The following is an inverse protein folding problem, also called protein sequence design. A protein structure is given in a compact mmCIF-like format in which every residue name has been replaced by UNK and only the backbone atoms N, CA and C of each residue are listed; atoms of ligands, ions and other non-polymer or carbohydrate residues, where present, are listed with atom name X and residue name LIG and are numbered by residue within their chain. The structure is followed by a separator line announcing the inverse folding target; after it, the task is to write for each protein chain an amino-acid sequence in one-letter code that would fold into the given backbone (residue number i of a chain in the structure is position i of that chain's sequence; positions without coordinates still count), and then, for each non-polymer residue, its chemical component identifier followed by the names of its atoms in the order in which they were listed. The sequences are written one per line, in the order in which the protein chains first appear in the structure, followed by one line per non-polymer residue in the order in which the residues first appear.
data_IF_201522888889
#
_entry.id   IF_201522888889
#
_cell.length_a   1.000
_cell.length_b   1.000
_cell.length_c   1.000
_cell.angle_alpha   90.00
_cell.angle_beta   90.00
_cell.angle_gamma   90.00
#
_symmetry.space_group_name_H-M   'P 1'
#
loop_
_entity.id
_entity.type
_entity.pdbx_description
1 polymer ?
#
# COMPACT_ATOMS: atom_id res chain seq x y z
N UNK A 1 8.12 13.13 5.09
CA UNK A 1 9.30 13.75 4.34
C UNK A 1 10.33 13.52 3.86
N UNK A 2 10.68 12.91 2.41
CA UNK A 2 11.53 12.10 1.91
C UNK A 2 11.80 12.75 0.26
N UNK A 3 11.37 13.51 0.31
CA UNK A 3 11.72 14.18 -1.61
C UNK A 3 12.63 13.85 -1.73
N UNK A 4 12.92 12.76 -2.85
CA UNK A 4 14.44 12.60 -3.36
C UNK A 4 14.58 13.23 -4.47
N UNK A 5 15.28 14.29 -5.00
CA UNK A 5 15.09 14.76 -6.01
C UNK A 5 16.09 14.46 -6.84
N UNK A 6 15.27 13.61 -8.13
CA UNK A 6 15.79 13.22 -9.08
C UNK A 6 16.84 13.96 -10.13
N UNK A 7 17.94 13.05 -10.66
CA UNK A 7 19.17 13.65 -11.19
C UNK A 7 18.89 14.45 -11.66
N UNK A 8 17.95 15.32 -12.40
CA UNK A 8 18.29 16.00 -13.80
C UNK A 8 17.27 17.03 -13.29
N UNK A 9 17.28 18.56 -13.75
CA UNK A 9 16.27 20.06 -14.09
C UNK A 9 14.79 19.62 -14.12
N UNK A 10 15.02 18.50 -14.62
CA UNK A 10 13.50 18.24 -15.45
C UNK A 10 12.13 17.73 -13.80
N UNK A 11 12.63 17.53 -12.86
CA UNK A 11 12.16 16.97 -11.69
C UNK A 11 11.20 17.76 -10.73
N UNK A 12 11.05 18.96 -11.24
CA UNK A 12 10.15 19.75 -10.65
C UNK A 12 9.30 20.42 -12.43
N UNK A 13 9.46 20.05 -13.28
CA UNK A 13 8.32 20.67 -13.94
C UNK A 13 7.20 20.06 -14.07
N UNK A 14 6.09 20.75 -13.66
CA UNK A 14 4.63 20.65 -13.58
C UNK A 14 4.22 21.68 -15.04
N UNK A 15 3.74 21.33 -15.55
CA UNK A 15 2.74 21.73 -16.79
C UNK A 15 0.73 21.26 -16.78
N UNK A 16 0.47 22.13 -17.01
CA UNK A 16 -1.34 22.09 -17.25
C UNK A 16 -1.59 22.07 -18.31
N UNK A 17 -2.28 21.03 -19.11
CA UNK A 17 -2.57 21.11 -20.20
C UNK A 17 -4.39 21.42 -19.96
N UNK A 18 -4.77 22.65 -21.00
CA UNK A 18 -6.07 23.29 -21.09
C UNK A 18 -6.94 21.58 -21.85
N UNK A 19 -8.15 21.46 -21.68
CA UNK A 19 -9.02 20.04 -22.35
C UNK A 19 -8.76 20.22 -23.71
N UNK A 20 -9.12 21.29 -24.28
CA UNK A 20 -9.43 21.32 -25.86
C UNK A 20 -7.62 20.83 -26.39
N UNK A 21 -6.54 21.28 -25.90
CA UNK A 21 -5.52 20.64 -26.21
C UNK A 21 -5.39 19.11 -25.98
N UNK A 22 -6.07 18.17 -24.99
CA UNK A 22 -5.81 17.05 -25.34
C UNK A 22 -6.66 15.84 -26.76
N UNK A 23 -6.16 16.28 -27.60
CA UNK A 23 -6.46 15.17 -28.85
C UNK A 23 -6.00 14.24 -28.80
N UNK A 24 -7.14 12.63 -28.93
CA UNK A 24 -6.57 11.33 -28.65
C UNK A 24 -5.83 11.26 -27.17
N UNK A 25 -7.29 11.26 -26.36
CA UNK A 25 -6.93 10.65 -25.05
C UNK A 25 -6.97 9.26 -24.60
N UNK A 26 -7.61 8.12 -25.81
CA UNK A 26 -7.83 6.85 -25.72
C UNK A 26 -6.13 6.31 -25.95
N UNK A 27 -5.12 7.18 -26.32
CA UNK A 27 -3.85 6.66 -25.98
C UNK A 27 -2.92 7.09 -25.34
N UNK A 28 -3.34 7.04 -23.64
CA UNK A 28 -2.26 7.72 -22.96
C UNK A 28 -2.15 6.11 -22.71
N UNK A 29 -0.56 5.75 -23.35
CA UNK A 29 0.46 4.82 -22.72
C UNK A 29 0.68 5.06 -21.46
N UNK A 30 0.26 3.98 -20.33
CA UNK A 30 0.79 3.46 -19.07
C UNK A 30 2.10 4.51 -18.67
N UNK A 31 2.18 5.32 -18.31
CA UNK A 31 2.69 6.64 -18.27
C UNK A 31 3.91 5.84 -18.08
N UNK A 32 5.36 6.14 -19.00
CA UNK A 32 6.67 6.12 -18.23
C UNK A 32 7.02 6.15 -17.26
N UNK A 33 7.57 5.69 -16.10
CA UNK A 33 7.86 5.98 -14.46
C UNK A 33 8.70 7.22 -14.15
N UNK A 34 8.82 8.01 -15.75
CA UNK A 34 9.23 9.43 -15.38
C UNK A 34 8.62 10.36 -15.50
N UNK A 35 7.15 9.85 -15.38
CA UNK A 35 6.00 11.08 -15.98
C UNK A 35 4.96 10.70 -15.20
N UNK A 36 4.13 11.56 -13.99
CA UNK A 36 2.92 11.43 -13.66
C UNK A 36 1.33 12.01 -14.34
N UNK A 37 0.57 11.53 -15.00
CA UNK A 37 -0.45 12.27 -15.37
C UNK A 37 -1.26 12.35 -14.40
N UNK A 38 -2.12 13.29 -14.10
CA UNK A 38 -3.10 13.94 -13.72
C UNK A 38 -4.49 14.58 -14.05
N UNK A 39 -5.68 13.85 -14.20
CA UNK A 39 -7.04 14.47 -14.40
C UNK A 39 -7.88 14.84 -13.42
N UNK A 40 -8.28 15.75 -13.85
CA UNK A 40 -9.36 16.86 -12.93
C UNK A 40 -10.54 16.42 -13.54
N UNK A 41 -11.48 15.58 -12.31
CA UNK A 41 -12.79 15.50 -12.41
C UNK A 41 -13.48 16.15 -11.30
N UNK A 42 -14.80 16.90 -11.74
CA UNK A 42 -15.39 17.06 -10.78
C UNK A 42 -16.82 16.47 -10.52
N UNK A 43 -16.37 15.62 -9.07
CA UNK A 43 -17.48 14.66 -9.11
C UNK A 43 -18.38 14.81 -7.83
N UNK A 44 -19.51 15.10 -8.05
CA UNK A 44 -20.64 15.29 -6.87
C UNK A 44 -20.75 14.57 -5.65
N UNK A 45 -19.78 14.72 -5.01
CA UNK A 45 -19.33 13.88 -3.50
C UNK A 45 -18.83 14.87 -2.38
N UNK A 46 -19.37 14.89 -1.18
CA UNK A 46 -19.08 15.26 -0.02
C UNK A 46 -18.07 14.33 0.79
N UNK A 47 -17.39 13.53 0.18
CA UNK A 47 -16.60 12.91 0.81
C UNK A 47 -15.03 13.78 0.24
N UNK A 48 -13.99 13.93 1.06
CA UNK A 48 -12.69 14.68 0.43
C UNK A 48 -11.66 13.57 0.80
N UNK A 49 -10.82 13.34 -0.47
CA UNK A 49 -9.63 12.41 -0.05
C UNK A 49 -8.65 12.97 0.34
N UNK A 50 -7.97 12.79 1.71
CA UNK A 50 -6.83 12.71 2.10
C UNK A 50 -5.63 12.71 0.96
N UNK A 51 -5.60 11.33 0.57
CA UNK A 51 -4.26 11.03 -0.50
C UNK A 51 -4.05 11.95 -1.68
N UNK A 52 -2.91 11.70 -2.54
CA UNK A 52 -2.63 13.14 -3.53
C UNK A 52 -3.77 12.90 -4.53
N UNK A 53 -4.55 12.01 -4.79
CA UNK A 53 -5.29 11.87 -5.57
C UNK A 53 -6.71 10.59 -5.47
N UNK A 54 -7.67 11.07 -5.60
CA UNK A 54 -8.96 9.97 -5.54
C UNK A 54 -9.04 8.66 -6.44
N UNK A 55 -8.97 8.47 -7.56
CA UNK A 55 -8.82 7.03 -8.05
C UNK A 55 -7.27 6.97 -9.46
N UNK A 56 -6.94 5.59 -9.15
CA UNK A 56 -5.95 5.34 -10.18
C UNK A 56 -7.19 5.09 -11.97
N UNK A 57 -6.34 5.15 -13.12
CA UNK A 57 -7.00 4.86 -13.79
C UNK A 57 -6.45 3.76 -14.54
N UNK A 58 -7.06 2.58 -15.12
CA UNK A 58 -6.15 1.55 -15.95
C UNK A 58 -7.61 1.56 -17.21
N UNK A 59 -6.47 1.87 -18.46
CA UNK A 59 -7.69 2.13 -19.83
C UNK A 59 -7.97 0.64 -20.04
N UNK A 60 -9.11 0.63 -20.91
CA UNK A 60 -9.45 -1.18 -21.29
C UNK A 60 -9.19 -2.21 -20.72
N UNK A 61 -9.56 -1.83 -19.05
CA UNK A 61 -9.93 -2.71 -18.06
C UNK A 61 -10.87 -2.82 -17.40
N UNK A 62 -11.52 -3.80 -17.01
CA UNK A 62 -12.78 -3.64 -16.04
C UNK A 62 -12.68 -5.05 -14.82
N UNK A 63 -13.26 -5.03 -13.86
CA UNK A 63 -13.28 -5.85 -12.85
C UNK A 63 -14.33 -7.30 -13.33
N UNK A 64 -14.49 -8.24 -13.32
CA UNK A 64 -15.40 -9.04 -13.96
C UNK A 64 -16.66 -9.53 -12.69
N UNK A 65 -17.44 -10.32 -13.22
CA UNK A 65 -18.63 -9.49 -13.03
C UNK A 65 -19.22 -9.85 -11.59
N UNK A 66 -18.27 -11.84 -11.61
CA UNK A 66 -18.24 -11.88 -10.24
C UNK A 66 -18.12 -11.43 -9.27
N UNK A 67 -17.17 -10.17 -9.20
CA UNK A 67 -16.49 -9.38 -8.44
C UNK A 67 -17.67 -7.99 -8.06
N UNK A 68 -18.37 -7.95 -9.11
CA UNK A 68 -19.10 -6.57 -8.86
C UNK A 68 -20.33 -6.70 -8.17
N UNK A 69 -20.25 -6.01 -6.87
CA UNK A 69 -21.28 -5.91 -5.69
C UNK A 69 -22.46 -4.97 -6.54
N UNK A 70 -22.25 -4.20 -7.30
CA UNK A 70 -23.77 -2.95 -7.56
C UNK A 70 -23.41 -3.00 -8.98
N UNK A 71 -24.75 -2.73 -9.87
CA UNK A 71 -24.13 -2.11 -11.09
C UNK A 71 -25.52 -0.81 -11.27
N UNK A 72 -24.82 0.30 -11.89
CA UNK A 72 -26.29 1.30 -11.56
C UNK A 72 -25.76 1.95 -13.05
N UNK A 73 -26.60 2.44 -13.70
CA UNK A 73 -26.56 3.22 -14.94
C UNK A 73 -26.26 4.82 -15.15
N UNK A 74 -25.69 5.52 -14.81
CA UNK A 74 -25.11 6.99 -14.89
C UNK A 74 -25.16 7.47 -16.51
N UNK A 75 -25.24 8.82 -16.41
CA UNK A 75 -25.33 9.39 -17.86
C UNK A 75 -23.45 9.71 -17.90
N UNK A 76 -22.71 10.34 -17.10
CA UNK A 76 -21.35 10.54 -16.80
C UNK A 76 -20.66 9.51 -15.68
N UNK A 77 -19.35 9.67 -16.05
CA UNK A 77 -18.04 8.81 -15.61
C UNK A 77 -18.18 9.86 -13.67
N UNK A 78 -18.55 10.82 -13.91
CA UNK A 78 -18.49 11.68 -12.44
C UNK A 78 -19.14 11.24 -11.61
N UNK A 79 -20.61 11.26 -12.28
CA UNK A 79 -21.76 10.28 -11.81
C UNK A 79 -21.41 8.76 -11.07
N UNK A 80 -20.47 8.37 -11.59
CA UNK A 80 -20.55 7.14 -11.39
C UNK A 80 -19.49 7.00 -10.46
N UNK A 81 -18.35 7.68 -10.25
CA UNK A 81 -17.44 7.57 -9.36
C UNK A 81 -17.41 8.22 -8.30
N UNK A 82 -18.49 9.75 -8.22
CA UNK A 82 -19.60 9.70 -7.25
C UNK A 82 -20.40 8.67 -6.44
N UNK A 83 -20.76 7.69 -7.46
CA UNK A 83 -21.69 6.85 -6.55
C UNK A 83 -21.01 5.74 -5.58
N UNK A 84 -19.42 5.50 -6.36
CA UNK A 84 -18.50 4.46 -5.47
C UNK A 84 -18.18 5.30 -4.45
N UNK A 85 -17.58 6.43 -3.91
CA UNK A 85 -17.20 7.87 -2.87
C UNK A 85 -18.67 7.53 -2.18
N UNK A 86 -19.56 7.54 -2.29
CA UNK A 86 -20.50 7.53 -1.41
C UNK A 86 -21.42 6.60 -1.06
N UNK A 87 -20.73 5.26 -1.37
CA UNK A 87 -21.33 3.95 -1.66
C UNK A 87 -20.92 3.60 0.06
N UNK A 88 -22.42 3.63 0.78
CA UNK A 88 -22.09 3.30 2.53
C UNK A 88 -22.64 1.47 2.85
N UNK A 89 -23.11 0.94 1.62
CA UNK A 89 -23.50 -0.55 2.30
C UNK A 89 -22.11 -1.28 2.10
N UNK A 90 -21.42 -1.43 1.83
CA UNK A 90 -19.67 -1.59 1.43
C UNK A 90 -19.07 -0.88 0.91
N UNK A 91 -17.74 -1.19 1.37
CA UNK A 91 -16.45 -0.40 0.89
C UNK A 91 -16.41 -0.64 -0.95
N UNK A 92 -16.98 0.37 -1.66
CA UNK A 92 -16.48 0.38 -2.94
C UNK A 92 -14.82 0.87 -3.59
N UNK A 93 -14.28 -0.01 -3.47
CA UNK A 93 -12.68 0.01 -3.77
C UNK A 93 -12.82 -0.24 -5.38
N UNK A 94 -13.26 -0.26 -6.43
CA UNK A 94 -13.02 0.10 -7.96
C UNK A 94 -14.39 0.55 -8.23
N UNK A 95 -14.56 0.74 -9.88
CA UNK A 95 -15.41 0.81 -10.68
C UNK A 95 -14.69 0.39 -11.63
N UNK A 96 -15.98 -0.17 -12.72
CA UNK A 96 -15.62 -0.07 -13.82
C UNK A 96 -16.44 0.65 -14.31
N UNK A 97 -16.36 1.48 -15.52
CA UNK A 97 -17.51 2.29 -16.06
C UNK A 97 -17.72 2.31 -17.81
N UNK A 98 -18.28 1.99 -18.02
CA UNK A 98 -18.91 1.66 -19.97
C UNK A 98 -19.36 2.74 -20.30
N UNK A 99 -18.44 3.41 -21.15
CA UNK A 99 -18.85 4.57 -21.81
C UNK A 99 -20.25 4.73 -23.12
N UNK A 100 -19.87 3.49 -23.70
CA UNK A 100 -21.17 2.90 -24.25
C UNK A 100 -22.37 2.64 -23.79
N UNK A 101 -22.74 2.67 -22.96
CA UNK A 101 -24.11 2.63 -22.40
C UNK A 101 -24.53 3.10 -20.68
N UNK A 102 -23.15 3.55 -20.44
CA UNK A 102 -23.21 4.29 -18.64
C UNK A 102 -23.28 3.31 -17.67
N UNK A 103 -23.08 2.02 -18.48
CA UNK A 103 -23.09 1.05 -16.85
C UNK A 103 -21.68 1.77 -16.18
N UNK A 104 -21.88 1.53 -14.67
CA UNK A 104 -20.86 2.27 -13.82
C UNK A 104 -21.27 0.78 -12.94
N UNK A 105 -19.87 -0.19 -12.82
CA UNK A 105 -19.61 -1.14 -12.31
C UNK A 105 -19.49 -1.01 -10.86
N UNK A 106 -19.77 -1.04 -9.81
CA UNK A 106 -18.91 -0.86 -8.75
C UNK A 106 -18.61 -2.25 -7.85
N UNK A 107 -17.65 -2.54 -7.28
CA UNK A 107 -17.08 -3.72 -6.63
C UNK A 107 -16.15 -3.37 -5.33
N UNK A 108 -16.04 -4.39 -4.60
CA UNK A 108 -15.60 -4.21 -3.28
C UNK A 108 -14.11 -4.44 -2.94
N UNK A 109 -14.10 -5.05 -4.67
CA UNK A 109 -12.35 -5.86 -4.41
C UNK A 109 -11.73 -4.35 -5.69
N UNK A 110 -10.09 -4.74 -5.87
CA UNK A 110 -9.43 -3.70 -6.07
C UNK A 110 -8.23 -5.12 -7.43
N UNK A 111 -6.86 -4.47 -7.72
CA UNK A 111 -6.00 -4.96 -8.52
C UNK A 111 -5.45 -6.04 -7.29
N UNK A 112 -5.09 -5.27 -6.20
CA UNK A 112 -5.04 -6.14 -5.34
C UNK A 112 -5.44 -6.98 -4.41
N UNK A 113 -6.73 -6.89 -4.54
CA UNK A 113 -7.06 -7.90 -3.34
C UNK A 113 -7.93 -9.30 -4.34
N UNK A 114 -7.99 -8.67 -5.97
CA UNK A 114 -8.62 -9.98 -6.88
C UNK A 114 -7.68 -9.41 -8.01
N UNK A 115 -6.48 -9.81 -8.72
CA UNK A 115 -6.01 -9.57 -9.61
C UNK A 115 -5.85 -10.46 -10.96
N UNK A 116 -6.14 -11.30 -10.34
CA UNK A 116 -7.01 -12.73 -11.43
C UNK A 116 -8.14 -12.53 -12.13
N UNK A 117 -8.94 -11.49 -11.22
CA UNK A 117 -10.15 -11.02 -11.74
C UNK A 117 -10.76 -9.69 -12.78
N UNK A 118 -9.44 -8.89 -12.71
CA UNK A 118 -9.18 -7.49 -13.26
C UNK A 118 -9.00 -8.05 -14.67
N UNK A 119 -9.78 -7.95 -15.69
CA UNK A 119 -9.87 -8.08 -17.27
C UNK A 119 -9.18 -7.00 -17.77
N UNK A 120 -8.80 -7.65 -19.49
CA UNK A 120 -8.40 -6.21 -20.14
C UNK A 120 -9.46 -6.61 -21.16
N UNK A 121 -9.80 -5.82 -21.60
CA UNK A 121 -11.11 -5.58 -22.61
C UNK A 121 -10.67 -5.47 -24.33
N UNK A 122 -10.75 -6.61 -25.14
CA UNK A 122 -10.25 -6.61 -26.38
C UNK A 122 -11.11 -6.03 -27.43
N UNK A 123 -12.35 -5.59 -27.18
CA UNK A 123 -13.56 -5.27 -27.84
C UNK A 123 -13.76 -3.84 -27.80
N UNK A 124 -13.11 -3.06 -29.28
CA UNK A 124 -13.32 -1.68 -29.75
C UNK A 124 -14.86 -1.26 -29.32
N UNK A 125 -15.85 -2.16 -29.16
CA UNK A 125 -17.08 -1.14 -29.81
C UNK A 125 -17.54 -1.06 -27.92
N UNK A 126 -16.65 -1.95 -27.01
CA UNK A 126 -17.02 -1.59 -25.70
C UNK A 126 -16.22 -0.75 -25.20
N UNK A 127 -16.59 0.30 -24.69
CA UNK A 127 -15.80 1.19 -24.48
C UNK A 127 -15.82 1.38 -22.65
N UNK A 128 -15.18 0.19 -22.27
CA UNK A 128 -15.21 0.34 -20.38
C UNK A 128 -13.76 0.56 -20.12
N UNK A 129 -13.96 1.03 -18.84
CA UNK A 129 -12.50 1.75 -18.66
C UNK A 129 -12.66 1.14 -16.61
N UNK A 130 -11.61 0.96 -16.33
CA UNK A 130 -11.36 0.84 -14.62
C UNK A 130 -10.85 1.75 -13.94
N UNK A 131 -11.06 2.04 -12.77
CA UNK A 131 -10.70 3.03 -11.95
C UNK A 131 -10.94 2.59 -10.35
N UNK A 132 -9.77 2.34 -10.00
CA UNK A 132 -9.17 2.23 -8.40
C UNK A 132 -9.37 3.04 -7.67
N UNK A 133 -10.89 3.10 -6.33
CA UNK A 133 -10.77 3.92 -5.39
C UNK A 133 -9.49 4.22 -4.31
N UNK A 134 -9.02 5.49 -4.19
CA UNK A 134 -7.52 5.25 -3.60
C UNK A 134 -8.44 6.20 -2.50
N UNK A 135 -9.30 6.77 -2.33
CA UNK A 135 -9.98 7.90 -1.23
C UNK A 135 -10.50 7.03 0.03
N UNK A 136 -9.57 5.97 0.42
CA UNK A 136 -9.57 5.60 1.49
C UNK A 136 -8.49 6.20 2.25
N UNK A 137 -8.90 6.90 3.32
CA UNK A 137 -8.41 7.22 4.31
C UNK A 137 -7.66 5.84 4.81
N UNK A 138 -5.64 5.88 4.81
CA UNK A 138 -5.25 5.12 5.07
C UNK A 138 -5.42 3.52 6.50
N UNK A 139 -6.21 2.81 5.69
CA UNK A 139 -7.17 2.04 6.82
C UNK A 139 -6.28 1.13 7.76
N UNK A 140 -4.79 1.33 8.11
CA UNK A 140 -4.11 0.67 8.78
C UNK A 140 -3.66 1.36 9.57
N UNK A 141 -3.57 0.73 11.19
CA UNK A 141 -3.57 1.25 12.47
C UNK A 141 -2.26 0.41 12.52
N UNK A 142 -0.60 0.45 12.70
CA UNK A 142 0.74 0.16 13.35
C UNK A 142 0.50 -0.05 14.65
N UNK A 143 0.87 -1.03 15.61
CA UNK A 143 1.54 -1.22 16.79
C UNK A 143 2.33 -1.96 16.79
N UNK A 144 2.96 -1.93 18.04
CA UNK A 144 4.12 -3.14 18.07
C UNK A 144 4.78 -3.86 19.53
N UNK A 145 4.71 -4.53 20.06
CA UNK A 145 5.29 -5.01 21.18
C UNK A 145 6.68 -5.19 21.31
N UNK A 146 7.26 -4.90 22.44
CA UNK A 146 8.77 -5.63 22.29
C UNK A 146 9.19 -6.36 23.26
N UNK A 147 9.62 -7.86 22.72
CA UNK A 147 10.16 -8.70 23.24
C UNK A 147 11.73 -8.72 23.91
N UNK A 148 11.88 -9.95 24.54
CA UNK A 148 13.71 -9.94 24.81
C UNK A 148 14.23 -10.63 23.91
N UNK A 149 13.40 -11.37 22.78
CA UNK A 149 13.96 -11.94 21.46
C UNK A 149 13.69 -11.30 20.03
N UNK A 150 13.35 -10.10 20.20
CA UNK A 150 12.52 -9.64 18.99
C UNK A 150 11.47 -8.37 19.06
N UNK A 151 10.69 -7.95 17.82
CA UNK A 151 9.56 -6.83 17.73
C UNK A 151 8.41 -8.15 17.52
N UNK A 152 7.41 -7.91 18.26
CA UNK A 152 6.45 -8.35 16.79
C UNK A 152 5.68 -7.17 16.79
N UNK A 153 5.33 -6.95 15.44
CA UNK A 153 4.65 -5.40 14.57
C UNK A 153 3.00 -6.41 14.57
N UNK A 154 2.14 -5.45 14.72
CA UNK A 154 0.58 -5.77 14.58
C UNK A 154 -0.27 -4.57 13.94
N UNK A 155 -0.69 -5.05 12.98
CA UNK A 155 -1.47 -4.21 11.78
C UNK A 155 -2.95 -4.26 11.94
N UNK A 156 -3.62 -3.74 12.29
CA UNK A 156 -4.85 -3.71 12.07
C UNK A 156 -5.56 -3.01 10.79
N UNK A 157 -6.32 -3.70 10.24
CA UNK A 157 -7.04 -2.92 8.81
C UNK A 157 -8.70 -2.99 8.82
N UNK A 158 -9.26 -2.18 8.44
CA UNK A 158 -10.22 -1.62 8.25
C UNK A 158 -11.09 -3.12 7.31
N UNK A 159 -10.42 -3.49 6.48
CA UNK A 159 -10.98 -3.96 5.27
C UNK A 159 -10.05 -5.50 5.48
N UNK A 160 -10.69 -6.30 4.29
CA UNK A 160 -9.53 -7.59 3.78
C UNK A 160 -8.12 -7.36 3.26
N UNK A 161 -7.14 -7.18 3.60
CA UNK A 161 -5.37 -7.21 3.05
C UNK A 161 -5.08 -8.43 2.19
N UNK A 162 -4.58 -8.28 1.36
CA UNK A 162 -3.73 -9.21 0.59
C UNK A 162 -2.59 -9.08 0.38
N UNK A 163 -1.36 -9.38 0.20
CA UNK A 163 0.08 -8.21 -0.07
C UNK A 163 1.01 -8.57 0.95
N UNK A 164 2.29 -8.00 1.06
CA UNK A 164 3.07 -8.82 2.09
C UNK A 164 3.51 -7.31 3.30
N UNK A 165 3.89 -7.88 4.34
CA UNK A 165 4.42 -6.94 5.57
C UNK A 165 5.79 -7.56 5.53
N UNK A 166 6.86 -6.63 5.27
CA UNK A 166 8.17 -7.18 5.67
C UNK A 166 9.21 -6.27 6.27
N UNK A 167 10.37 -6.76 6.53
CA UNK A 167 11.53 -6.06 6.86
C UNK A 167 11.95 -4.94 6.28
N UNK A 168 12.38 -3.50 5.98
CA UNK A 168 13.01 -3.08 4.89
C UNK A 168 14.28 -3.09 4.25
N UNK A 169 15.16 -3.78 4.97
CA UNK A 169 15.87 -4.80 4.55
C UNK A 169 16.62 -5.55 4.62
N UNK A 170 15.66 -6.67 4.41
CA UNK A 170 15.62 -8.29 4.47
C UNK A 170 14.34 -8.65 3.62
N UNK A 171 14.12 -8.49 2.47
CA UNK A 171 12.93 -8.80 1.94
C UNK A 171 12.88 -10.37 1.76
N UNK A 172 13.47 -10.97 1.48
CA UNK A 172 13.86 -12.63 1.45
C UNK A 172 13.53 -13.29 2.21
N UNK A 173 13.92 -12.55 3.62
CA UNK A 173 14.17 -14.13 5.04
C UNK A 173 13.03 -12.68 5.86
N UNK A 174 12.64 -11.63 6.00
CA UNK A 174 11.82 -11.22 6.89
C UNK A 174 10.09 -10.71 6.31
N UNK A 175 9.75 -11.46 5.79
CA UNK A 175 8.60 -11.36 5.11
C UNK A 175 7.24 -12.11 5.80
N UNK A 176 6.10 -12.09 5.42
CA UNK A 176 4.92 -12.58 5.66
C UNK A 176 3.96 -12.07 4.38
N UNK A 177 2.98 -12.72 3.82
CA UNK A 177 2.14 -12.68 3.30
C UNK A 177 0.27 -12.89 3.17
N UNK A 178 -0.02 -12.14 3.87
CA UNK A 178 -1.71 -11.96 4.65
C UNK A 178 -2.39 -12.56 3.27
N UNK A 179 -3.04 -12.86 3.33
CA UNK A 179 -4.51 -13.36 2.80
C UNK A 179 -6.08 -13.31 3.05
N UNK A 180 -6.64 -12.23 2.37
CA UNK A 180 -7.47 -11.66 2.68
C UNK A 180 -8.04 -11.22 4.42
N UNK A 181 -7.08 -11.10 5.24
CA UNK A 181 -6.54 -10.95 6.28
C UNK A 181 -6.87 -8.99 6.88
N UNK A 182 -7.68 -9.48 8.05
CA UNK A 182 -7.97 -7.52 9.01
C UNK A 182 -7.18 -7.16 10.20
N UNK A 183 -6.28 -8.89 10.16
CA UNK A 183 -5.00 -8.51 11.72
C UNK A 183 -4.40 -9.06 11.27
N UNK A 184 -3.09 -8.68 10.99
CA UNK A 184 -1.75 -8.76 10.58
C UNK A 184 -0.75 -9.13 12.07
N UNK A 185 -0.13 -10.11 12.71
CA UNK A 185 1.21 -9.86 13.41
C UNK A 185 2.32 -10.81 12.53
N UNK A 186 3.37 -10.45 12.63
CA UNK A 186 4.51 -10.94 12.43
C UNK A 186 5.74 -10.42 13.57
N UNK A 187 6.15 -11.68 13.85
CA UNK A 187 7.45 -11.77 15.01
C UNK A 187 8.74 -11.27 14.26
N UNK A 188 9.29 -10.51 14.26
CA UNK A 188 10.72 -9.67 13.90
C UNK A 188 11.67 -10.31 14.77
N UNK A 189 11.99 -11.54 14.74
CA UNK A 189 13.43 -12.12 15.31
C UNK A 189 14.79 -10.98 15.60
N UNK A 190 15.03 -10.76 16.79
CA UNK A 190 16.26 -10.24 16.93
C UNK A 190 17.39 -10.39 15.65
N UNK A 191 18.83 -9.82 15.82
CA UNK A 191 20.04 -10.63 15.01
C UNK A 191 20.85 -11.79 15.97
N UNK A 192 20.42 -11.32 17.19
CA UNK A 192 21.40 -12.15 18.26
C UNK A 192 20.50 -13.62 18.31
N UNK A 193 19.51 -13.74 17.86
CA UNK A 193 18.35 -14.93 17.93
C UNK A 193 18.16 -15.50 16.34
N UNK A 194 18.23 -14.85 15.44
CA UNK A 194 17.96 -15.45 13.74
C UNK A 194 18.88 -14.61 12.95
N UNK A 195 19.43 -15.50 12.44
CA UNK A 195 20.04 -14.22 11.14
C UNK A 195 18.73 -13.89 9.85
N UNK A 196 17.52 -14.34 10.38
CA UNK A 196 16.42 -13.90 9.46
C UNK A 196 15.76 -12.63 10.09
N UNK A 197 15.30 -11.21 9.51
CA UNK A 197 15.34 -10.41 9.58
C UNK A 197 17.26 -9.46 10.10
N UNK A 198 17.76 -10.01 10.11
CA UNK A 198 19.15 -9.23 10.81
C UNK A 198 19.34 -7.59 9.85
N UNK A 199 19.31 -7.82 8.72
CA UNK A 199 19.39 -6.56 7.89
C UNK A 199 18.34 -5.27 8.30
N UNK A 200 17.67 -6.15 8.70
CA UNK A 200 16.24 -4.57 8.82
C UNK A 200 16.09 -3.92 10.71
N UNK A 201 16.64 -5.06 11.54
CA UNK A 201 16.71 -4.16 12.66
C UNK A 201 18.43 -3.82 13.11
N UNK A 202 18.19 -2.45 13.54
CA UNK A 202 19.85 -2.04 13.77
C UNK A 202 19.52 -1.74 15.65
N UNK A 203 20.71 -1.63 15.98
CA UNK A 203 20.87 -1.15 17.43
C UNK A 203 21.30 0.28 17.25
N UNK A 204 20.81 0.93 18.05
CA UNK A 204 21.10 2.62 18.06
C UNK A 204 20.95 3.55 19.11
N UNK A 205 21.98 2.90 19.67
CA UNK A 205 22.53 3.64 21.22
C UNK A 205 21.78 2.45 22.00
N UNK A 206 21.00 2.59 22.89
CA UNK A 206 20.62 1.89 23.55
C UNK A 206 18.93 0.83 23.33
N UNK A 207 18.74 1.41 22.00
CA UNK A 207 17.48 1.35 21.15
C UNK A 207 18.04 -0.35 20.30
N UNK A 208 16.70 -0.68 20.15
CA UNK A 208 16.48 -1.93 19.24
C UNK A 208 15.34 -1.30 18.04
N UNK A 209 15.89 -0.43 16.72
CA UNK A 209 14.96 -0.09 15.53
C UNK A 209 15.08 -1.51 14.87
N UNK A 210 13.57 -1.39 14.74
CA UNK A 210 13.03 -2.09 13.13
C UNK A 210 12.28 -1.37 12.29
N UNK A 211 12.61 -1.53 10.73
CA UNK A 211 11.68 -0.74 10.25
C UNK A 211 11.68 -1.66 8.98
N UNK A 212 10.05 -1.44 8.93
CA UNK A 212 8.94 -2.50 8.19
C UNK A 212 8.36 -1.76 6.97
N UNK A 213 7.79 -2.25 6.05
CA UNK A 213 6.67 -1.95 5.14
C UNK A 213 6.09 -2.93 4.77
N UNK A 214 4.64 -2.46 4.78
CA UNK A 214 3.82 -2.91 4.28
C UNK A 214 3.24 -2.38 2.67
N UNK A 215 3.30 -3.45 1.91
CA UNK A 215 2.80 -3.36 0.51
C UNK A 215 1.37 -2.97 0.33
N UNK A 216 1.52 -1.91 -0.60
CA UNK A 216 -0.28 -1.32 -0.99
C UNK A 216 -0.14 -0.97 -2.15
N UNK A 217 1.13 -1.49 -3.36
CA UNK A 217 0.99 -0.65 -4.59
C UNK A 217 0.47 -1.89 -5.45
N UNK A 218 -0.04 -3.05 -4.92
CA UNK A 218 -0.65 -4.16 -6.13
C UNK A 218 0.45 -4.67 -6.86
N UNK A 219 1.89 -4.54 -6.54
CA UNK A 219 2.53 -5.47 -7.41
C UNK A 219 2.89 -6.89 -6.33
N UNK A 220 3.23 -7.64 -6.89
CA UNK A 220 3.68 -8.95 -5.95
C UNK A 220 4.91 -8.59 -5.43
N UNK A 221 5.17 -8.67 -4.30
CA UNK A 221 6.24 -7.81 -3.49
C UNK A 221 8.10 -8.07 -4.17
N UNK A 222 8.40 -7.71 -5.32
CA UNK A 222 9.55 -7.23 -5.31
C UNK A 222 10.61 -6.89 -4.63
N UNK A 223 11.78 -7.09 -4.75
CA UNK A 223 12.63 -6.31 -3.55
C UNK A 223 12.95 -4.77 -3.64
N UNK A 224 12.04 -3.90 -4.35
CA UNK A 224 11.50 -2.81 -4.68
C UNK A 224 10.45 -1.71 -3.46
N UNK A 225 10.33 -1.12 -3.04
CA UNK A 225 9.70 -0.26 -2.45
C UNK A 225 8.94 1.32 -3.11
N UNK A 226 7.60 1.10 -3.12
CA UNK A 226 7.05 2.13 -4.14
C UNK A 226 6.63 3.41 -2.92
N UNK A 227 6.75 4.37 -3.50
CA UNK A 227 5.65 5.76 -2.71
C UNK A 227 4.53 5.51 -2.29
N UNK A 228 4.04 4.09 -2.81
CA UNK A 228 2.57 3.84 -2.45
C UNK A 228 2.38 2.99 -1.04
N UNK A 229 3.76 2.77 -0.86
CA UNK A 229 3.84 1.35 0.50
C UNK A 229 3.89 2.38 1.77
N UNK A 230 3.41 1.77 2.69
CA UNK A 230 3.75 2.14 4.05
C UNK A 230 4.74 1.85 4.77
N UNK A 231 5.54 2.68 5.16
CA UNK A 231 6.96 2.20 6.04
C UNK A 231 6.53 2.65 7.50
N UNK A 232 6.84 2.02 8.62
CA UNK A 232 6.56 1.63 9.95
C UNK A 232 8.12 1.75 10.39
N UNK A 233 8.15 2.62 11.73
CA UNK A 233 9.39 2.25 12.78
C UNK A 233 9.38 2.12 14.30
N UNK A 234 9.07 0.68 14.74
CA UNK A 234 9.08 0.11 15.85
C UNK A 234 10.91 0.56 16.30
N UNK A 235 10.56 1.03 17.63
CA UNK A 235 11.94 1.07 18.33
C UNK A 235 11.17 0.97 20.16
N UNK A 236 12.41 -0.29 20.52
CA UNK A 236 12.50 -0.76 21.73
C UNK A 236 13.73 -0.74 22.30
N UNK A 237 13.54 -0.24 23.62
CA UNK A 237 14.66 -0.01 24.59
C UNK A 237 15.60 -1.08 25.01
N UNK A 238 16.38 -1.33 24.64
CA UNK A 238 16.92 -2.26 25.42
C UNK A 238 17.39 -2.46 26.94
N UNK A 239 16.93 -3.37 27.66
CA UNK A 239 16.76 -3.31 29.20
C UNK A 239 18.18 -3.93 29.72
N UNK A 240 19.24 -2.90 29.59
CA UNK A 240 20.57 -3.27 30.18
C UNK A 240 20.38 -3.75 31.74
N UNK A 241 19.43 -4.18 32.39
CA UNK A 241 19.14 -4.53 33.70
C UNK A 241 19.10 -6.45 33.66
N UNK A 242 19.15 -7.08 32.16
CA UNK A 242 19.11 -7.85 32.37
C UNK A 242 20.51 -8.57 32.03
N UNK A 243 21.79 -8.00 31.45
CA UNK A 243 22.96 -8.58 30.74
C UNK A 243 24.09 -8.14 31.82
N UNK A 244 24.03 -8.14 32.97
CA UNK A 244 24.98 -7.89 34.55
C UNK A 244 24.03 -9.18 34.95
N UNK A 245 24.43 -9.80 34.55
CA UNK A 245 24.16 -11.50 36.05
C UNK A 245 25.96 -11.73 36.32
N UNK A 246 26.24 -11.31 37.85
CA UNK A 246 27.60 -11.09 38.17
C UNK A 246 28.19 -12.03 38.44
N UNK A 247 29.20 -12.10 37.56
CA UNK A 247 30.15 -13.29 37.79
C UNK A 247 31.38 -12.28 38.74
N UNK A 248 31.15 -12.44 40.48
CA UNK A 248 32.27 -12.65 40.97
C UNK A 248 32.14 -13.14 42.27
N UNK A 249 33.45 -14.06 42.31
CA UNK A 249 33.88 -14.23 43.24
C UNK A 249 33.69 -15.91 43.98
N UNK A 250 34.42 -16.66 43.64
CA UNK A 250 35.15 -18.15 44.31
C UNK A 250 36.55 -18.01 44.02
N UNK A 251 37.40 -17.20 44.98
CA UNK A 251 38.85 -17.16 45.52
C UNK A 251 38.73 -17.23 46.80
N UNK A 252 39.07 -18.18 47.62
CA UNK A 252 39.85 -18.53 48.76
C UNK A 252 41.40 -18.03 48.92
N UNK A 253 41.73 -16.66 48.74
CA UNK A 253 43.14 -16.81 49.69
C UNK A 253 43.83 -17.30 50.75
N UNK A 254 45.03 -17.98 49.89
CA UNK A 254 46.15 -18.50 51.17
C UNK A 254 47.18 -17.32 51.49
N UNK A 255 46.73 -17.34 53.18
CA UNK A 255 47.82 -16.99 54.08
C UNK A 255 47.71 -17.65 55.40
N UNK A 256 49.10 -17.74 55.51
CA UNK A 256 50.13 -17.99 56.52
C UNK A 256 49.95 -19.33 57.50
#
# INVERSE_FOLDING_TARGET
FNQRQGPNDYTHHCQLYQADQLQHVDGFVEADDRYSFYWKYCVHSQKTCSGDYAFTFFSDRYMDTREIARIDYTSSLEDCLSACLDESNFACRSVSFNRTDGGCHLSQQNQLSRPALLRMNNNPNFRIDYYENNCFNNSFTFDYECKDDGIVVKVDSRYPYTGALYGLYDFFTCRIEPKDAKKIEYFFPSPTVSKNCSDSIRYKGNDMVLEVVLSTDGVEPLYFITPDDLTYQARCPLNEAKHLSPSLDLLPNIER
#
